data_IF_196718554889
#
_entry.id   IF_196718554889
#
_cell.length_a   1.000
_cell.length_b   1.000
_cell.length_c   1.000
_cell.angle_alpha   90.00
_cell.angle_beta   90.00
_cell.angle_gamma   90.00
#
_symmetry.space_group_name_H-M   'P 1'
#
loop_
_entity.id
_entity.type
_entity.pdbx_description
1 polymer ?
#
# COMPACT_ATOMS: atom_id res chain seq x y z
N UNK A 1 25.25 2.68 70.96
CA UNK A 1 25.84 2.34 69.71
C UNK A 1 25.39 0.55 69.18
N UNK A 2 24.57 1.01 68.29
CA UNK A 2 23.76 -0.61 68.16
C UNK A 2 24.63 -1.06 66.57
N UNK A 3 25.90 -2.22 66.76
CA UNK A 3 25.90 -3.16 65.45
C UNK A 3 24.73 -3.82 65.02
N UNK A 4 25.19 -3.00 63.46
CA UNK A 4 24.78 -3.47 62.68
C UNK A 4 25.40 -4.83 61.92
N UNK A 5 24.78 -6.08 62.20
CA UNK A 5 25.36 -7.44 61.65
C UNK A 5 25.26 -7.19 60.63
N UNK A 6 26.12 -7.49 59.66
CA UNK A 6 26.18 -8.06 58.37
C UNK A 6 25.50 -9.27 58.22
N UNK A 7 24.75 -9.38 57.23
CA UNK A 7 23.94 -11.14 57.08
C UNK A 7 25.17 -11.60 56.24
N UNK A 8 25.79 -13.12 57.08
CA UNK A 8 26.39 -14.08 56.16
C UNK A 8 26.28 -14.16 54.79
N UNK A 9 27.27 -14.15 54.04
CA UNK A 9 26.94 -14.47 52.54
C UNK A 9 25.94 -15.42 52.62
N UNK A 10 26.36 -16.55 53.26
CA UNK A 10 24.89 -17.55 53.48
C UNK A 10 23.89 -17.39 53.46
N UNK A 11 23.47 -16.13 54.21
CA UNK A 11 22.19 -15.98 54.76
C UNK A 11 21.35 -15.11 53.50
N UNK A 12 22.22 -14.77 52.54
CA UNK A 12 21.66 -13.79 51.49
C UNK A 12 21.38 -14.75 50.11
N UNK A 13 22.62 -15.94 49.86
CA UNK A 13 22.49 -16.99 49.05
C UNK A 13 20.85 -17.63 49.51
N UNK A 14 20.72 -18.11 50.81
CA UNK A 14 19.38 -18.42 50.89
C UNK A 14 18.12 -17.95 50.86
N UNK A 15 18.22 -16.56 50.76
CA UNK A 15 17.21 -15.29 50.95
C UNK A 15 16.59 -15.80 48.91
N UNK A 16 17.70 -15.28 48.42
CA UNK A 16 17.51 -15.60 46.75
C UNK A 16 17.32 -17.07 46.50
N UNK A 17 17.22 -18.01 46.73
CA UNK A 17 17.31 -18.83 46.58
C UNK A 17 15.77 -19.39 46.85
N UNK A 18 15.33 -18.64 48.13
CA UNK A 18 13.77 -18.94 48.27
C UNK A 18 13.21 -18.03 47.57
N UNK A 19 13.45 -16.80 47.24
CA UNK A 19 12.98 -16.33 45.69
C UNK A 19 12.64 -16.77 44.65
N UNK A 20 13.90 -17.30 44.00
CA UNK A 20 14.08 -17.86 43.05
C UNK A 20 13.01 -19.20 42.61
N UNK A 21 13.33 -20.29 44.05
CA UNK A 21 12.27 -20.79 43.68
C UNK A 21 10.87 -20.63 44.16
N UNK A 22 10.55 -19.70 44.39
CA UNK A 22 8.45 -18.67 44.56
C UNK A 22 8.85 -18.33 42.75
N UNK A 23 9.36 -17.71 42.55
CA UNK A 23 8.83 -17.23 40.86
C UNK A 23 8.81 -18.55 39.84
N UNK A 24 9.58 -19.40 40.37
CA UNK A 24 9.49 -21.20 39.59
C UNK A 24 8.01 -21.59 39.73
N UNK A 25 7.86 -21.36 40.90
CA UNK A 25 5.84 -22.39 41.20
C UNK A 25 5.15 -21.33 40.60
N UNK A 26 5.25 -19.65 40.66
CA UNK A 26 4.61 -18.68 39.93
C UNK A 26 4.25 -19.00 38.37
N UNK A 27 6.00 -19.13 37.96
CA UNK A 27 5.76 -19.81 36.62
C UNK A 27 5.36 -20.84 35.95
N UNK A 28 5.35 -21.93 36.27
CA UNK A 28 4.39 -23.34 36.40
C UNK A 28 3.36 -23.68 36.57
N UNK A 29 2.92 -22.62 37.84
CA UNK A 29 1.42 -22.20 38.03
C UNK A 29 0.91 -21.33 36.32
N UNK A 30 1.62 -20.35 36.18
CA UNK A 30 0.83 -19.88 34.29
C UNK A 30 0.95 -20.24 33.74
N UNK A 31 1.89 -21.74 33.53
CA UNK A 31 2.30 -22.00 32.74
C UNK A 31 0.82 -23.59 32.53
N UNK A 32 0.44 -23.96 33.94
CA UNK A 32 -0.28 -25.00 34.13
C UNK A 32 -1.76 -24.46 34.14
N UNK A 33 -2.19 -23.38 33.89
CA UNK A 33 -3.58 -22.47 33.99
C UNK A 33 -3.55 -22.96 31.98
N UNK A 34 -4.87 -23.86 32.23
CA UNK A 34 -5.27 -23.95 30.49
C UNK A 34 -5.50 -22.46 30.40
N UNK A 35 -5.10 -21.66 29.33
CA UNK A 35 -5.63 -20.52 28.66
C UNK A 35 -7.35 -21.50 28.42
N UNK A 36 -7.88 -20.17 28.91
CA UNK A 36 -9.36 -20.39 28.45
C UNK A 36 -9.34 -19.84 26.59
N UNK A 37 -9.11 -20.51 26.09
CA UNK A 37 -8.99 -20.60 24.34
C UNK A 37 -10.54 -21.47 24.31
N UNK A 38 -11.52 -20.95 23.98
CA UNK A 38 -12.88 -21.60 23.76
C UNK A 38 -12.53 -20.87 22.09
N UNK A 39 -11.75 -21.41 21.18
CA UNK A 39 -12.15 -21.24 19.98
C UNK A 39 -13.78 -22.30 19.69
N UNK A 40 -14.66 -22.93 19.08
CA UNK A 40 -14.35 -21.89 17.84
C UNK A 40 -16.25 -21.76 17.19
N UNK A 41 -16.54 -21.34 16.19
CA UNK A 41 -16.90 -21.49 14.84
C UNK A 41 -17.95 -20.22 13.85
N UNK A 42 -17.23 -20.28 13.28
CA UNK A 42 -18.20 -19.65 11.93
C UNK A 42 -19.21 -18.02 11.92
N UNK A 43 -18.83 -17.21 11.89
CA UNK A 43 -19.08 -16.04 11.16
C UNK A 43 -18.48 -15.86 9.96
N UNK A 44 -18.62 -16.15 8.74
CA UNK A 44 -18.00 -15.45 7.34
C UNK A 44 -18.19 -14.36 7.36
N UNK A 45 -17.29 -13.65 6.71
CA UNK A 45 -17.54 -12.50 5.74
C UNK A 45 -18.03 -10.70 6.68
N UNK A 46 -16.68 -10.56 7.68
CA UNK A 46 -16.91 -9.22 8.19
C UNK A 46 -16.95 -8.29 6.34
N UNK A 47 -18.04 -7.62 6.25
CA UNK A 47 -18.49 -6.47 5.42
C UNK A 47 -17.31 -5.97 5.59
N UNK A 48 -16.05 -5.24 4.75
CA UNK A 48 -15.11 -3.98 4.64
C UNK A 48 -16.09 -3.00 4.17
N UNK A 49 -17.43 -2.34 4.95
CA UNK A 49 -18.14 -1.04 4.67
C UNK A 49 -17.57 -0.24 5.42
N UNK A 50 -17.11 0.99 4.74
CA UNK A 50 -16.82 2.16 4.82
C UNK A 50 -17.94 3.14 5.95
N UNK A 51 -17.43 3.10 7.41
CA UNK A 51 -18.80 3.58 8.39
C UNK A 51 -19.45 5.13 8.43
N UNK A 52 -19.55 5.27 7.26
CA UNK A 52 -20.30 6.61 7.66
C UNK A 52 -22.10 6.63 6.42
N UNK A 53 -23.14 5.59 6.90
CA UNK A 53 -23.78 5.57 7.22
C UNK A 53 -24.86 4.79 8.21
N UNK A 54 -25.17 6.06 9.29
CA UNK A 54 -25.90 5.47 10.15
C UNK A 54 -26.29 6.89 10.79
N UNK A 55 -27.15 7.39 10.05
CA UNK A 55 -27.78 8.65 10.50
C UNK A 55 -29.46 7.61 10.79
N UNK A 56 -29.71 7.56 12.37
CA UNK A 56 -31.34 6.93 12.45
C UNK A 56 -31.97 8.74 13.01
N UNK A 57 -32.67 8.19 12.14
CA UNK A 57 -34.40 9.30 12.64
C UNK A 57 -35.31 8.27 11.91
N UNK A 58 -35.74 7.71 13.66
CA UNK A 58 -37.42 7.70 13.08
C UNK A 58 -38.20 7.38 12.51
N UNK A 59 -38.30 5.82 12.96
CA UNK A 59 -40.30 5.19 12.72
C UNK A 59 -41.05 5.57 11.13
N UNK A 60 -41.02 4.75 10.08
CA UNK A 60 -42.31 4.37 9.36
C UNK A 60 -42.21 3.04 9.06
N UNK A 61 -42.50 1.87 9.58
CA UNK A 61 -42.48 0.69 8.73
C UNK A 61 -42.39 0.21 7.58
N UNK A 62 -41.81 -0.59 6.63
CA UNK A 62 -42.27 -0.94 5.36
C UNK A 62 -41.01 -2.14 5.44
N UNK A 63 -42.01 -3.50 5.40
CA UNK A 63 -42.12 -4.58 5.17
C UNK A 63 -40.82 -5.27 4.34
N UNK A 64 -39.59 -5.37 4.63
CA UNK A 64 -38.57 -5.68 3.37
C UNK A 64 -39.18 -7.01 2.49
N UNK A 65 -39.23 -7.11 1.39
CA UNK A 65 -39.44 -8.13 0.54
C UNK A 65 -38.38 -8.36 -0.25
N UNK A 66 -37.70 -9.71 0.43
CA UNK A 66 -36.59 -10.53 0.18
C UNK A 66 -36.91 -10.95 -1.35
N UNK A 67 -36.16 -10.48 -1.95
CA UNK A 67 -36.21 -11.18 -3.73
C UNK A 67 -34.61 -11.45 -3.66
N UNK A 68 -34.84 -13.25 -3.66
CA UNK A 68 -33.59 -13.60 -3.84
C UNK A 68 -33.23 -13.75 -5.46
N UNK A 69 -32.21 -13.19 -5.69
CA UNK A 69 -32.19 -13.43 -7.22
C UNK A 69 -30.57 -14.26 -7.45
N UNK A 70 -30.94 -15.46 -7.13
CA UNK A 70 -29.84 -16.46 -8.19
C UNK A 70 -29.38 -15.75 -9.44
N UNK A 71 -28.07 -16.28 -9.77
CA UNK A 71 -27.59 -16.45 -10.75
C UNK A 71 -27.98 -16.20 -12.43
N UNK A 72 -28.06 -15.68 -12.90
CA UNK A 72 -28.52 -15.57 -14.26
C UNK A 72 -28.03 -14.68 -14.87
N UNK A 73 -27.30 -15.27 -16.34
CA UNK A 73 -26.90 -14.46 -17.28
C UNK A 73 -26.90 -13.22 -18.02
N UNK A 74 -25.83 -12.58 -18.42
CA UNK A 74 -25.88 -11.45 -19.19
C UNK A 74 -26.57 -10.03 -18.93
N UNK A 75 -25.65 -9.69 -17.93
CA UNK A 75 -25.26 -8.52 -17.86
C UNK A 75 -23.87 -8.19 -19.28
N UNK A 76 -24.53 -7.62 -20.58
CA UNK A 76 -23.39 -7.39 -21.33
C UNK A 76 -23.10 -6.21 -20.66
N UNK A 77 -22.30 -5.96 -20.20
CA UNK A 77 -21.43 -4.44 -20.11
C UNK A 77 -21.72 -3.79 -21.12
N UNK A 78 -22.40 -2.51 -21.63
CA UNK A 78 -22.32 -1.96 -22.66
C UNK A 78 -20.84 -2.32 -23.28
N UNK A 79 -20.89 -2.30 -24.73
CA UNK A 79 -19.33 -2.55 -25.68
C UNK A 79 -19.21 -1.04 -25.73
N UNK A 80 -17.88 -0.64 -24.31
CA UNK A 80 -17.12 0.39 -24.62
C UNK A 80 -16.46 0.56 -26.15
N UNK A 81 -17.18 1.32 -26.50
CA UNK A 81 -16.52 1.73 -27.85
C UNK A 81 -14.85 1.56 -27.81
N UNK A 82 -14.04 1.21 -28.11
CA UNK A 82 -12.50 1.32 -28.14
C UNK A 82 -11.93 2.59 -28.90
N UNK A 83 -11.50 3.06 -28.12
CA UNK A 83 -10.62 4.46 -28.62
C UNK A 83 -9.33 3.64 -29.61
N UNK A 84 -9.08 3.98 -31.01
CA UNK A 84 -7.95 3.24 -31.45
C UNK A 84 -7.26 4.80 -31.30
N UNK A 85 -6.41 3.96 -31.12
CA UNK A 85 -5.11 5.31 -30.59
C UNK A 85 -3.88 4.59 -31.85
N UNK A 86 -3.43 6.19 -32.31
CA UNK A 86 -1.99 5.56 -33.19
C UNK A 86 -0.68 5.35 -32.09
N UNK A 87 0.03 4.08 -32.53
CA UNK A 87 1.20 3.90 -31.68
C UNK A 87 2.32 4.40 -31.96
N UNK A 88 2.68 5.01 -30.40
CA UNK A 88 4.24 6.00 -30.71
C UNK A 88 4.92 5.64 -31.32
N UNK A 89 5.98 6.40 -32.13
CA UNK A 89 7.18 5.74 -32.99
C UNK A 89 8.09 5.25 -32.33
N UNK A 90 8.38 5.85 -30.92
CA UNK A 90 9.73 4.92 -29.81
C UNK A 90 9.29 3.89 -29.56
N UNK A 91 7.84 2.98 -29.56
CA UNK A 91 8.03 2.06 -29.45
C UNK A 91 8.84 1.15 -30.39
N UNK A 92 8.94 1.52 -31.76
CA UNK A 92 9.65 0.83 -32.58
C UNK A 92 11.07 0.95 -32.50
N UNK A 93 11.47 1.30 -31.74
CA UNK A 93 13.00 1.70 -31.43
C UNK A 93 13.16 0.82 -29.93
N UNK A 94 12.20 -0.07 -29.68
CA UNK A 94 12.59 -0.91 -28.07
C UNK A 94 12.67 -2.26 -28.79
N UNK A 95 12.96 -3.02 -29.97
CA UNK A 95 12.34 -4.25 -30.24
C UNK A 95 11.44 -4.53 -29.91
N UNK A 96 11.94 -6.08 -29.94
CA UNK A 96 10.45 -7.61 -30.25
C UNK A 96 10.50 -8.14 -29.02
N UNK A 97 9.67 -8.31 -28.35
CA UNK A 97 9.21 -9.39 -27.36
C UNK A 97 9.38 -8.59 -25.68
N UNK A 98 8.55 -7.51 -25.71
CA UNK A 98 8.02 -7.19 -24.11
C UNK A 98 7.51 -7.40 -23.62
N UNK A 99 7.43 -7.52 -22.40
CA UNK A 99 6.12 -7.57 -21.53
C UNK A 99 5.81 -5.99 -20.74
N UNK A 100 4.44 -5.55 -21.32
CA UNK A 100 3.96 -4.47 -20.92
C UNK A 100 3.13 -4.48 -20.59
N UNK A 101 2.88 -4.36 -19.10
CA UNK A 101 2.25 -3.78 -17.53
C UNK A 101 1.34 -3.00 -18.17
N UNK A 102 -0.10 -3.04 -19.00
CA UNK A 102 -1.09 -2.17 -19.14
C UNK A 102 -2.34 -1.99 -17.78
N UNK A 103 -1.91 -0.33 -17.59
CA UNK A 103 -2.67 -0.05 -16.01
C UNK A 103 -3.58 0.85 -16.56
N UNK A 104 -4.94 0.85 -16.20
CA UNK A 104 -6.06 1.63 -16.92
C UNK A 104 -6.10 2.06 -18.53
N UNK A 105 -5.79 0.96 -19.19
CA UNK A 105 -5.82 1.22 -20.63
C UNK A 105 -6.72 0.04 -21.17
N UNK A 106 -8.49 0.10 -20.51
CA UNK A 106 -9.84 -1.32 -20.68
C UNK A 106 -10.26 -0.35 -21.87
N UNK A 107 -10.24 1.07 -22.16
CA UNK A 107 -10.31 1.27 -23.29
C UNK A 107 -10.14 1.72 -24.57
N UNK A 108 -8.76 1.71 -24.27
CA UNK A 108 -8.03 2.00 -25.71
C UNK A 108 -7.65 0.52 -26.30
N UNK A 109 -7.50 0.71 -27.68
CA UNK A 109 -7.33 -0.27 -28.41
C UNK A 109 -5.88 -0.58 -28.77
N UNK A 110 -5.13 -1.10 -27.85
CA UNK A 110 -3.86 -1.47 -28.54
C UNK A 110 -3.15 -2.74 -29.06
N UNK A 111 -4.61 -3.53 -29.86
CA UNK A 111 -3.80 -4.61 -30.68
C UNK A 111 -2.78 -4.76 -31.76
N UNK A 112 -2.31 -3.41 -32.22
CA UNK A 112 -1.35 -3.14 -32.88
C UNK A 112 0.48 -3.25 -32.10
N UNK A 113 -0.23 -3.42 -30.65
CA UNK A 113 0.80 -3.29 -29.77
C UNK A 113 1.63 -4.89 -29.36
N UNK A 114 0.81 -5.70 -30.33
CA UNK A 114 1.06 -7.51 -29.98
C UNK A 114 2.09 -7.49 -30.68
N UNK A 115 2.84 -6.87 -31.94
CA UNK A 115 3.67 -6.98 -32.61
C UNK A 115 5.01 -7.10 -31.83
N UNK A 116 5.30 -6.00 -30.92
CA UNK A 116 6.06 -5.84 -30.14
C UNK A 116 6.60 -6.38 -29.03
N UNK A 117 4.92 -6.96 -28.27
CA UNK A 117 5.59 -8.34 -27.44
C UNK A 117 3.99 -8.64 -26.65
N UNK A 118 4.06 -8.97 -25.63
CA UNK A 118 2.79 -9.66 -24.44
C UNK A 118 2.09 -8.41 -23.45
N UNK A 119 0.99 -7.87 -24.18
CA UNK A 119 0.39 -7.23 -22.77
C UNK A 119 -0.39 -7.61 -22.24
N UNK A 120 -0.29 -7.57 -20.80
CA UNK A 120 0.04 -8.34 -19.25
C UNK A 120 -1.52 -6.92 -18.60
N UNK A 121 -2.86 -7.21 -18.96
CA UNK A 121 -3.92 -6.12 -18.34
C UNK A 121 -3.88 -6.15 -16.30
N UNK A 122 -3.17 -5.12 -15.68
CA UNK A 122 -3.25 -5.14 -14.25
C UNK A 122 -4.53 -4.36 -14.19
N UNK A 123 -5.39 -5.44 -13.17
CA UNK A 123 -6.59 -5.11 -12.63
C UNK A 123 -6.22 -4.58 -10.95
N UNK A 124 -7.02 -3.74 -10.17
CA UNK A 124 -6.99 -2.56 -9.18
C UNK A 124 -8.36 -2.17 -8.77
N UNK A 125 -8.62 -2.27 -7.86
CA UNK A 125 -10.07 -1.18 -7.25
C UNK A 125 -10.04 0.28 -7.73
N UNK A 126 -10.67 0.87 -7.80
CA UNK A 126 -10.81 2.47 -7.96
C UNK A 126 -11.39 2.89 -7.13
N UNK A 127 -10.69 3.95 -6.13
CA UNK A 127 -10.86 4.52 -5.36
C UNK A 127 -12.16 5.47 -5.26
N UNK A 128 -13.28 4.94 -4.23
CA UNK A 128 -14.43 5.65 -4.17
C UNK A 128 -14.40 7.15 -4.46
N UNK A 129 -15.95 7.34 -5.20
CA UNK A 129 -15.95 9.38 -5.78
C UNK A 129 -15.86 9.78 -4.56
N UNK A 130 -16.22 8.93 -3.34
CA UNK A 130 -16.44 10.25 -2.66
C UNK A 130 -14.72 10.15 -1.75
N UNK A 131 -14.23 9.78 -2.03
CA UNK A 131 -12.73 10.33 -1.59
C UNK A 131 -12.03 11.23 -2.34
N UNK A 132 -12.05 12.37 -1.38
CA UNK A 132 -11.39 13.70 -1.73
C UNK A 132 -9.94 14.10 -1.54
N UNK A 133 -9.34 14.73 -1.91
CA UNK A 133 -8.01 14.99 -1.66
C UNK A 133 -7.70 15.79 0.00
N UNK A 134 -8.63 16.28 0.50
CA UNK A 134 -8.55 17.15 2.00
C UNK A 134 -8.35 15.52 2.74
N UNK A 135 -8.93 14.38 2.38
CA UNK A 135 -8.63 13.55 3.45
C UNK A 135 -7.74 12.72 3.28
N UNK A 136 -6.72 12.83 2.40
CA UNK A 136 -5.09 12.78 1.92
C UNK A 136 -4.29 13.62 2.71
N UNK A 137 -4.64 14.84 2.22
CA UNK A 137 -3.91 16.07 2.51
C UNK A 137 -5.23 17.16 3.30
N UNK A 138 -5.16 16.92 4.59
CA UNK A 138 -5.90 18.48 5.33
C UNK A 138 -5.49 19.39 5.41
N UNK A 139 -5.99 20.37 5.69
CA UNK A 139 -5.37 21.57 5.92
C UNK A 139 -4.77 22.10 7.50
N UNK A 140 -4.99 21.10 8.41
CA UNK A 140 -4.68 21.21 9.93
C UNK A 140 -4.28 19.51 9.90
N UNK A 141 -3.11 19.25 10.40
CA UNK A 141 -2.93 18.25 10.92
C UNK A 141 -2.99 18.42 12.55
N UNK A 142 -3.09 17.30 13.16
CA UNK A 142 -3.25 17.22 15.01
C UNK A 142 -1.82 16.98 15.16
N UNK A 143 -0.89 17.50 15.33
CA UNK A 143 0.87 17.05 15.39
C UNK A 143 0.92 16.55 16.76
N UNK A 144 0.03 16.50 17.69
CA UNK A 144 -0.04 16.01 19.52
C UNK A 144 -0.97 15.04 19.55
N UNK A 145 -1.98 14.37 18.70
CA UNK A 145 -2.81 13.48 18.48
C UNK A 145 -3.83 13.91 20.04
N UNK A 146 -4.11 15.11 19.99
CA UNK A 146 -4.94 15.05 21.15
C UNK A 146 -6.28 14.82 20.83
N UNK A 147 -6.37 14.94 19.65
CA UNK A 147 -7.83 14.80 19.03
C UNK A 147 -8.11 13.03 18.15
N UNK A 148 -8.49 12.12 18.65
CA UNK A 148 -8.95 11.09 17.71
C UNK A 148 -9.23 11.46 16.61
N UNK A 149 -8.76 11.94 15.99
CA UNK A 149 -9.45 12.36 14.18
C UNK A 149 -9.56 10.83 13.03
N UNK A 150 -10.25 10.94 12.08
CA UNK A 150 -10.54 9.62 11.40
C UNK A 150 -8.84 9.67 10.75
N UNK A 151 -9.37 8.06 11.16
CA UNK A 151 -7.85 7.19 10.26
C UNK A 151 -7.66 7.77 8.51
N UNK A 152 -6.56 7.78 8.63
CA UNK A 152 -5.96 8.41 6.78
C UNK A 152 -6.43 6.84 6.33
N UNK A 153 -7.21 7.52 4.97
CA UNK A 153 -7.67 6.30 4.15
C UNK A 153 -6.41 5.56 3.28
N UNK A 154 -7.04 4.45 2.91
CA UNK A 154 -6.33 3.50 1.87
C UNK A 154 -6.37 3.87 1.19
N UNK A 155 -5.58 3.73 -0.08
CA UNK A 155 -5.54 3.85 -1.61
C UNK A 155 -5.60 2.26 -2.13
N UNK A 156 -6.37 1.65 -3.06
CA UNK A 156 -6.44 0.59 -3.38
C UNK A 156 -5.29 0.25 -3.95
N UNK A 157 -4.65 -0.82 -4.27
CA UNK A 157 -3.84 -1.29 -4.78
C UNK A 157 -3.93 -2.35 -5.22
N UNK A 158 -3.11 -3.26 -6.38
CA UNK A 158 -3.74 -4.38 -7.10
C UNK A 158 -2.03 -4.83 -6.16
N UNK A 159 -2.45 -6.35 -6.19
CA UNK A 159 -1.96 -7.51 -5.57
C UNK A 159 -0.65 -7.60 -6.80
N UNK A 160 0.32 -7.09 -6.70
CA UNK A 160 1.63 -7.01 -7.15
C UNK A 160 2.13 -7.91 -7.33
N UNK A 161 2.17 -8.85 -6.78
CA UNK A 161 2.59 -10.44 -6.28
C UNK A 161 1.94 -11.32 -7.18
N UNK A 162 0.71 -10.69 -7.48
CA UNK A 162 -0.09 -11.97 -8.68
C UNK A 162 0.78 -11.83 -10.32
N UNK A 163 1.36 -10.74 -10.32
CA UNK A 163 2.16 -10.20 -11.85
C UNK A 163 3.34 -10.78 -12.07
N UNK A 164 3.93 -11.19 -12.86
CA UNK A 164 5.39 -11.52 -13.74
C UNK A 164 6.43 -10.41 -13.90
N UNK A 165 7.64 -10.44 -13.95
CA UNK A 165 8.37 -9.51 -14.06
C UNK A 165 7.80 -8.72 -15.33
N UNK A 166 7.89 -7.29 -15.60
CA UNK A 166 7.83 -6.28 -16.85
C UNK A 166 8.87 -5.71 -17.40
N UNK A 167 9.12 -5.09 -18.26
CA UNK A 167 10.31 -4.66 -19.53
C UNK A 167 9.85 -3.15 -19.42
N UNK A 168 7.86 -2.90 -19.50
CA UNK A 168 7.77 -1.63 -19.65
C UNK A 168 6.30 -1.64 -18.83
N UNK A 169 5.81 -0.65 -18.39
CA UNK A 169 4.56 -0.12 -17.69
C UNK A 169 3.85 0.81 -18.75
N UNK A 170 2.63 0.55 -19.27
CA UNK A 170 1.98 1.58 -19.81
C UNK A 170 0.85 1.95 -19.33
N UNK A 171 0.30 3.19 -19.09
CA UNK A 171 -0.45 3.83 -18.06
C UNK A 171 -1.51 4.65 -18.87
N UNK A 172 -2.79 4.52 -18.76
CA UNK A 172 -3.51 5.71 -19.30
C UNK A 172 -3.85 6.75 -17.93
N UNK A 173 -3.42 7.91 -17.80
CA UNK A 173 -3.84 8.56 -16.52
C UNK A 173 -5.18 9.64 -17.03
N UNK A 174 -5.85 9.68 -16.10
CA UNK A 174 -7.07 9.95 -15.93
C UNK A 174 -6.46 11.91 -16.04
N UNK A 175 -7.50 12.64 -16.65
CA UNK A 175 -7.22 14.03 -16.88
C UNK A 175 -8.54 14.84 -17.03
N UNK A 176 -8.54 15.53 -16.23
CA UNK A 176 -10.10 16.60 -16.30
C UNK A 176 -9.37 17.69 -16.66
N UNK A 177 -8.08 18.00 -16.87
CA UNK A 177 -7.59 19.15 -17.36
C UNK A 177 -9.11 20.57 -18.25
N UNK A 178 -9.46 21.46 -18.42
CA UNK A 178 -8.50 22.46 -17.25
C UNK A 178 -9.64 22.24 -16.15
N UNK A 179 -10.17 21.66 -15.71
CA UNK A 179 -11.26 21.95 -14.52
C UNK A 179 -11.06 22.61 -13.24
N UNK A 180 -10.82 23.21 -12.60
CA UNK A 180 -10.01 23.55 -11.29
C UNK A 180 -10.18 22.57 -10.41
N UNK A 181 -8.69 22.31 -9.82
CA UNK A 181 -8.16 21.55 -9.18
C UNK A 181 -7.96 19.88 -9.62
N UNK A 182 -8.00 19.80 -10.78
CA UNK A 182 -7.48 18.89 -11.67
C UNK A 182 -6.29 17.90 -11.38
N UNK A 183 -5.57 18.66 -10.63
CA UNK A 183 -4.12 18.41 -10.14
C UNK A 183 -4.02 17.37 -8.94
N UNK A 184 -5.54 17.81 -8.05
CA UNK A 184 -5.75 17.26 -6.54
C UNK A 184 -7.38 15.91 -7.26
N UNK A 185 -6.45 15.15 -8.07
CA UNK A 185 -7.53 14.01 -7.85
C UNK A 185 -7.03 13.09 -7.75
N UNK A 186 -7.65 12.09 -6.78
CA UNK A 186 -7.58 10.96 -6.27
C UNK A 186 -7.21 9.69 -6.72
N UNK A 187 -8.04 9.33 -7.86
CA UNK A 187 -8.08 8.80 -8.79
C UNK A 187 -6.69 9.00 -9.51
N UNK A 188 -6.38 10.10 -9.83
CA UNK A 188 -5.20 10.67 -10.79
C UNK A 188 -4.03 9.66 -10.33
N UNK A 189 -4.23 10.42 -8.83
CA UNK A 189 -2.95 10.19 -7.87
C UNK A 189 -2.73 8.75 -7.65
N UNK A 190 -4.16 7.57 -7.67
CA UNK A 190 -3.70 6.24 -7.19
C UNK A 190 -3.11 5.42 -8.53
N UNK A 191 -3.66 5.99 -9.53
CA UNK A 191 -2.89 5.23 -11.24
C UNK A 191 -1.43 5.75 -11.02
N UNK A 192 -1.45 6.98 -10.87
CA UNK A 192 0.09 6.96 -10.68
C UNK A 192 0.94 6.25 -9.56
N UNK A 193 0.51 6.21 -8.58
CA UNK A 193 1.10 5.38 -7.48
C UNK A 193 1.29 3.48 -7.74
N UNK A 194 -0.01 3.13 -8.50
CA UNK A 194 0.24 2.16 -8.66
C UNK A 194 1.32 1.81 -10.15
N UNK A 195 1.35 2.90 -11.02
CA UNK A 195 2.38 2.67 -12.08
C UNK A 195 3.80 2.60 -11.68
N UNK A 196 4.17 3.79 -9.82
CA UNK A 196 5.00 4.00 -9.48
C UNK A 196 5.85 2.63 -8.95
N UNK A 197 4.58 1.79 -8.47
CA UNK A 197 4.97 0.80 -7.63
C UNK A 197 4.96 -0.56 -8.72
N UNK A 198 4.49 -0.60 -9.49
CA UNK A 198 4.47 -1.73 -10.71
C UNK A 198 5.86 -1.83 -10.89
N UNK A 199 6.28 -0.39 -11.65
CA UNK A 199 7.75 0.02 -12.21
C UNK A 199 9.19 -0.75 -10.73
N UNK A 200 8.72 -0.44 -9.78
CA UNK A 200 9.67 -0.66 -8.75
C UNK A 200 9.67 -2.14 -7.96
N UNK A 201 8.50 -3.14 -8.05
CA UNK A 201 7.79 -4.36 -7.55
C UNK A 201 8.22 -5.39 -8.75
N UNK A 202 7.90 -5.02 -9.74
CA UNK A 202 7.83 -5.83 -10.91
C UNK A 202 8.61 -5.62 -12.08
N UNK A 203 9.18 -4.48 -12.39
CA UNK A 203 9.72 -3.90 -13.28
C UNK A 203 11.37 -4.82 -13.70
N UNK A 204 11.34 -5.07 -14.37
CA UNK A 204 12.74 -6.07 -14.61
C UNK A 204 13.76 -4.99 -14.60
N UNK A 205 14.31 -5.49 -13.47
CA UNK A 205 15.91 -4.88 -13.00
C UNK A 205 17.45 -5.82 -13.47
N UNK A 206 18.05 -5.30 -14.17
CA UNK A 206 19.01 -5.76 -14.76
C UNK A 206 20.53 -4.86 -15.12
N UNK A 207 21.60 -5.42 -15.55
CA UNK A 207 22.59 -3.83 -15.18
C UNK A 207 22.59 -3.64 -16.67
N UNK A 208 21.89 -3.92 -17.88
CA UNK A 208 21.51 -2.88 -18.96
C UNK A 208 20.52 -2.77 -19.28
N UNK A 209 19.38 -3.13 -18.37
CA UNK A 209 17.73 -2.95 -18.66
C UNK A 209 16.95 -2.38 -17.56
N UNK A 210 16.71 -1.10 -17.51
CA UNK A 210 16.02 -0.32 -16.66
C UNK A 210 14.53 -0.64 -17.11
N UNK A 211 13.61 -0.62 -16.12
CA UNK A 211 11.98 -0.41 -16.37
C UNK A 211 11.41 0.71 -16.81
N UNK A 212 11.44 0.54 -17.96
CA UNK A 212 10.51 1.63 -18.64
C UNK A 212 9.07 2.35 -18.23
N UNK A 213 8.73 3.29 -18.14
CA UNK A 213 7.12 3.73 -18.08
C UNK A 213 6.46 4.92 -19.09
N UNK A 214 5.78 4.37 -19.53
CA UNK A 214 4.80 5.03 -20.59
C UNK A 214 3.33 5.58 -20.51
N UNK A 215 3.46 6.88 -20.46
CA UNK A 215 2.23 7.46 -19.88
C UNK A 215 1.23 8.35 -20.57
N UNK A 216 0.16 7.88 -20.79
CA UNK A 216 -0.47 8.18 -21.98
C UNK A 216 -1.97 9.56 -20.99
N UNK A 217 -1.41 10.38 -21.79
CA UNK A 217 -2.04 11.60 -20.67
C UNK A 217 -2.37 13.42 -21.41
N UNK A 218 -3.50 13.82 -21.64
CA UNK A 218 -3.27 15.04 -22.17
C UNK A 218 -2.41 16.33 -20.94
N UNK A 219 -2.77 15.53 -19.50
CA UNK A 219 -2.09 16.09 -18.11
C UNK A 219 -0.32 15.83 -18.34
N UNK A 220 -0.07 16.69 -18.03
CA UNK A 220 1.71 16.58 -17.10
C UNK A 220 1.79 15.44 -16.39
N UNK A 221 2.27 14.63 -16.19
CA UNK A 221 2.22 13.38 -15.10
C UNK A 221 2.95 14.36 -14.10
N UNK A 222 2.35 13.46 -12.98
CA UNK A 222 2.86 14.15 -11.21
C UNK A 222 4.47 14.17 -10.76
N UNK A 223 5.22 15.20 -11.10
CA UNK A 223 6.24 15.41 -11.05
C UNK A 223 7.34 14.65 -9.63
N UNK A 224 6.68 14.38 -8.94
CA UNK A 224 6.60 14.05 -7.34
C UNK A 224 7.46 12.74 -8.11
N UNK A 225 6.72 11.72 -8.57
CA UNK A 225 7.16 10.07 -8.94
C UNK A 225 7.90 10.18 -10.60
N UNK A 226 7.27 10.89 -11.52
CA UNK A 226 7.82 10.87 -12.72
C UNK A 226 8.50 12.46 -12.97
N UNK A 227 9.76 12.34 -12.97
CA UNK A 227 10.44 13.51 -13.09
C UNK A 227 10.89 14.12 -14.46
N UNK A 228 11.16 15.55 -14.57
CA UNK A 228 11.60 15.88 -15.59
C UNK A 228 13.11 15.52 -16.38
N UNK A 229 13.58 15.01 -15.25
CA UNK A 229 15.21 14.72 -15.83
C UNK A 229 15.27 13.33 -16.47
N UNK A 230 14.20 12.71 -16.01
CA UNK A 230 13.66 11.04 -16.65
C UNK A 230 13.03 10.75 -17.78
N UNK A 231 12.64 12.33 -17.91
CA UNK A 231 11.68 11.92 -19.37
C UNK A 231 12.67 11.77 -20.72
N UNK A 232 12.45 10.89 -21.57
CA UNK A 232 13.21 10.00 -22.65
C UNK A 232 13.07 11.01 -24.33
N UNK A 233 11.65 10.94 -24.35
CA UNK A 233 10.52 11.31 -25.03
C UNK A 233 8.82 12.09 -25.04
N UNK A 234 8.28 13.03 -25.50
CA UNK A 234 7.17 12.86 -25.49
C UNK A 234 6.93 12.51 -27.30
N UNK A 235 5.66 12.23 -27.11
CA UNK A 235 5.27 11.95 -28.21
C UNK A 235 3.51 12.91 -28.33
N UNK A 236 2.94 13.83 -28.93
CA UNK A 236 1.64 14.32 -28.67
C UNK A 236 1.13 14.24 -26.86
N UNK A 237 0.26 13.05 -26.93
CA UNK A 237 -0.21 12.62 -25.07
C UNK A 237 0.78 11.38 -24.61
N UNK A 238 1.65 11.05 -25.38
CA UNK A 238 2.38 9.94 -24.98
C UNK A 238 3.84 10.26 -24.49
N UNK A 239 3.47 10.43 -23.06
CA UNK A 239 5.14 10.59 -22.06
C UNK A 239 6.00 8.92 -21.80
N UNK A 240 7.01 9.16 -22.53
CA UNK A 240 8.31 8.28 -22.01
C UNK A 240 9.11 8.44 -21.06
N UNK A 241 9.33 7.92 -20.04
CA UNK A 241 9.81 7.79 -19.26
C UNK A 241 10.75 6.48 -18.84
N UNK A 242 11.99 6.76 -18.52
CA UNK A 242 13.52 6.03 -17.77
C UNK A 242 13.69 6.34 -16.63
N UNK A 243 12.71 6.07 -15.96
CA UNK A 243 13.08 6.44 -13.89
C UNK A 243 14.41 6.18 -13.32
N UNK A 244 14.77 6.90 -12.15
CA UNK A 244 15.45 5.77 -11.69
C UNK A 244 15.27 5.35 -10.40
N UNK A 245 15.05 3.58 -10.51
CA UNK A 245 14.03 3.17 -9.66
C UNK A 245 14.66 2.96 -8.29
N UNK A 246 16.15 3.64 -8.10
CA UNK A 246 16.68 3.76 -6.68
C UNK A 246 15.43 4.99 -6.20
N UNK A 247 15.76 6.22 -6.73
CA UNK A 247 14.92 6.83 -6.13
C UNK A 247 13.02 6.71 -5.98
N UNK A 248 12.76 6.22 -6.87
CA UNK A 248 11.63 5.87 -7.20
C UNK A 248 11.31 5.10 -6.03
N UNK A 249 11.47 4.20 -5.83
CA UNK A 249 11.91 3.23 -4.39
C UNK A 249 11.61 3.90 -3.44
N UNK A 250 12.39 5.03 -3.30
CA UNK A 250 12.74 5.70 -2.31
C UNK A 250 10.88 6.59 -1.59
N UNK A 251 10.51 7.26 -3.35
CA UNK A 251 9.73 7.91 -2.87
C UNK A 251 8.20 7.44 -2.50
N UNK A 252 8.25 5.57 -3.26
CA UNK A 252 6.78 5.32 -2.93
C UNK A 252 6.71 4.25 -1.67
N UNK A 253 8.07 4.75 -1.08
CA UNK A 253 8.32 3.66 0.06
C UNK A 253 7.82 5.06 1.46
N UNK A 254 7.41 6.30 1.23
CA UNK A 254 7.11 7.32 1.81
C UNK A 254 5.56 7.59 1.90
N UNK A 255 4.92 7.39 3.28
CA UNK A 255 3.53 7.57 3.34
C UNK A 255 2.78 8.63 2.26
N UNK A 256 1.31 8.39 1.60
CA UNK A 256 0.70 8.73 0.95
C UNK A 256 -0.40 9.46 2.18
N UNK A 257 -0.40 11.04 2.13
CA UNK A 257 -1.21 12.28 2.14
C UNK A 257 -0.06 12.44 3.38
N UNK A 258 -0.90 13.74 3.81
CA UNK A 258 -0.27 14.37 5.02
C UNK A 258 -1.33 13.49 6.03
N UNK A 259 -2.10 13.38 6.24
CA UNK A 259 -3.03 12.47 7.22
C UNK A 259 -2.49 11.22 8.22
N UNK A 260 -1.08 11.03 7.27
CA UNK A 260 -0.25 9.65 7.79
C UNK A 260 1.36 10.64 8.58
N UNK A 261 1.24 11.94 8.87
CA UNK A 261 2.38 12.84 9.44
C UNK A 261 2.22 12.70 10.55
N UNK A 262 1.31 12.45 11.43
CA UNK A 262 1.31 12.44 13.26
C UNK A 262 2.52 11.08 13.62
N UNK A 263 3.41 12.12 13.89
CA UNK A 263 4.01 10.93 14.71
C UNK A 263 3.40 10.21 16.04
N UNK A 264 2.80 9.15 16.05
CA UNK A 264 2.30 8.61 17.45
C UNK A 264 3.36 8.79 18.49
N UNK A 265 3.02 9.89 19.51
CA UNK A 265 3.89 10.27 20.30
C UNK A 265 3.93 8.55 21.14
N UNK A 266 3.04 7.59 21.26
CA UNK A 266 2.93 6.50 21.85
C UNK A 266 2.50 5.95 20.35
N UNK A 267 3.41 4.53 20.20
CA UNK A 267 3.09 3.04 19.29
C UNK A 267 3.09 2.38 18.63
N UNK A 268 4.54 3.17 17.35
CA UNK A 268 5.12 2.15 16.60
C UNK A 268 6.77 1.90 16.74
N UNK A 269 7.10 1.54 17.70
CA UNK A 269 8.37 1.25 18.28
C UNK A 269 8.75 0.03 18.41
N UNK A 270 8.11 -1.28 18.31
CA UNK A 270 8.39 -2.64 18.31
C UNK A 270 7.90 -3.65 17.30
N UNK A 271 8.64 -3.47 16.41
CA UNK A 271 8.46 -3.94 14.97
C UNK A 271 9.64 -4.22 14.04
N UNK A 272 10.35 -3.01 14.23
CA UNK A 272 11.61 -2.76 13.65
C UNK A 272 13.22 -3.23 14.31
N UNK A 273 13.18 -4.01 15.80
CA UNK A 273 14.33 -4.28 16.10
C UNK A 273 14.33 -5.75 16.57
N UNK A 274 14.12 -6.12 15.53
CA UNK A 274 14.23 -7.59 15.84
C UNK A 274 15.27 -8.42 14.70
N UNK A 275 16.15 -7.66 14.55
CA UNK A 275 17.58 -8.39 13.43
C UNK A 275 18.72 -8.06 14.36
N UNK A 276 18.76 -9.14 14.97
CA UNK A 276 20.30 -9.48 15.65
C UNK A 276 21.17 -8.79 16.38
N UNK A 277 21.37 -8.16 17.48
CA UNK A 277 22.73 -7.89 18.31
C UNK A 277 22.64 -8.99 18.77
N UNK A 278 23.43 -10.44 18.78
CA UNK A 278 24.38 -10.98 19.50
C UNK A 278 25.78 -9.77 20.13
N UNK A 279 25.74 -10.14 21.44
CA UNK A 279 26.44 -9.01 21.94
C UNK A 279 27.90 -10.23 22.35
N UNK A 280 28.76 -9.73 21.20
CA UNK A 280 30.36 -10.55 21.85
C UNK A 280 30.67 -10.34 22.90
N UNK A 281 31.12 -11.31 23.38
CA UNK A 281 31.87 -11.15 25.28
C UNK A 281 33.36 -10.85 24.53
N UNK A 282 33.71 -10.06 24.49
CA UNK A 282 34.71 -9.69 25.12
C UNK A 282 35.46 -9.51 26.81
N UNK A 283 36.41 -10.27 26.84
CA UNK A 283 36.88 -10.80 27.95
C UNK A 283 38.19 -9.77 27.77
N UNK A 284 38.23 -8.77 29.02
CA UNK A 284 39.52 -8.02 29.58
C UNK A 284 39.66 -7.02 30.50
N UNK A 285 39.89 -7.81 31.51
CA UNK A 285 40.84 -6.82 32.80
C UNK A 285 41.55 -7.90 33.46
N UNK A 286 42.47 -6.71 33.48
CA UNK A 286 43.33 -7.79 35.04
C UNK A 286 43.59 -7.52 36.25
#
# INVERSE_FOLDING_TARGET
>A
MMKVGYPSKALVIRVNLVFLAFFLLVYAALLLRPSSSVYHENAASLVRCSLRECHHKGDKGIKMKAVLEEPGANQSKPLRQMVKREKPSFLNEMGIGLKMGMVNMGDEDVSDWKIHGKTIPIYFEQVSQYFEWKDLFPEWIDEEEEIEGPACPEIPMPSFESYGTMDMIVVKLPCKYEEKGWGRDVFRLQVHLVAANLAVKNGRRGWNRRTKVVLLSKCRPMMELFRCDDLVKQEREWWFYEPDMVKLEQKISLPVGSCNLALPLWGKGQELMTLSFTPASFFSDK
#
